data_IF_541068339482
#
_entry.id   IF_541068339482
#
_cell.length_a   1.000
_cell.length_b   1.000
_cell.length_c   1.000
_cell.angle_alpha   90.00
_cell.angle_beta   90.00
_cell.angle_gamma   90.00
#
_symmetry.space_group_name_H-M   'P 1'
#
loop_
_entity.id
_entity.type
_entity.pdbx_description
1 polymer ?
#
# COMPACT_ATOMS: atom_id res chain seq x y z
N UNK A 1 18.95 -16.85 0.22
CA UNK A 1 17.45 -16.22 0.81
C UNK A 1 17.43 -14.44 1.49
N UNK A 2 18.47 -14.68 2.28
CA UNK A 2 18.03 -13.49 3.08
C UNK A 2 18.58 -11.94 2.00
N UNK A 3 19.34 -12.01 0.79
CA UNK A 3 19.59 -10.97 0.00
C UNK A 3 18.09 -10.66 -0.82
N UNK A 4 17.26 -11.71 -0.99
CA UNK A 4 15.98 -11.62 -1.83
C UNK A 4 15.24 -10.75 -1.27
N UNK A 5 14.77 -11.14 1.04
CA UNK A 5 14.27 -10.11 1.84
C UNK A 5 14.85 -8.28 1.99
N UNK A 6 15.87 -8.18 1.88
CA UNK A 6 16.63 -6.63 1.85
C UNK A 6 16.29 -6.27 0.53
N UNK A 7 15.80 -6.97 -0.74
CA UNK A 7 15.12 -6.11 -1.21
C UNK A 7 13.70 -5.46 -1.96
N UNK A 8 13.25 -6.98 -1.01
CA UNK A 8 11.66 -6.05 -0.89
C UNK A 8 11.45 -5.17 0.58
N UNK A 9 12.39 -5.13 1.64
CA UNK A 9 12.65 -3.93 2.55
C UNK A 9 12.54 -3.16 1.65
N UNK A 10 13.96 -2.36 1.15
CA UNK A 10 14.10 -1.17 0.38
C UNK A 10 13.20 -0.48 -0.71
N UNK A 11 12.50 -1.19 -0.96
CA UNK A 11 11.14 -1.13 -2.17
C UNK A 11 10.20 -0.50 -0.98
N UNK A 12 9.81 -1.19 -0.55
CA UNK A 12 8.63 -0.54 0.67
C UNK A 12 9.17 0.40 0.98
N UNK A 13 10.75 1.05 1.90
CA UNK A 13 10.82 2.03 2.59
C UNK A 13 11.31 3.24 1.49
N UNK A 14 11.90 2.62 0.29
CA UNK A 14 12.15 4.03 -0.98
C UNK A 14 10.35 3.95 -1.71
N UNK A 15 9.23 3.82 -1.45
CA UNK A 15 8.30 4.12 -1.73
C UNK A 15 7.59 5.02 -0.70
N UNK A 16 8.16 4.80 0.72
CA UNK A 16 7.02 5.27 1.52
C UNK A 16 8.42 6.92 2.13
N UNK A 17 9.79 6.58 1.70
CA UNK A 17 10.38 8.27 1.61
C UNK A 17 10.40 8.92 0.39
N UNK A 18 10.14 8.20 -0.53
CA UNK A 18 9.29 9.24 -1.89
C UNK A 18 8.29 9.63 -1.81
N UNK A 19 7.53 9.22 -1.02
CA UNK A 19 6.03 9.38 -0.76
C UNK A 19 6.03 10.89 0.37
N UNK A 20 6.56 10.42 1.69
CA UNK A 20 7.10 11.51 2.47
C UNK A 20 8.10 12.52 1.63
N UNK A 21 8.91 12.43 0.78
CA UNK A 21 9.67 13.57 -0.02
C UNK A 21 8.45 14.49 -0.77
N UNK A 22 7.78 13.77 -1.61
CA UNK A 22 7.09 14.38 -2.06
C UNK A 22 5.86 15.78 -1.18
N UNK A 23 5.56 15.12 -0.01
CA UNK A 23 5.18 15.84 0.96
C UNK A 23 5.66 17.21 1.16
N UNK A 24 6.75 16.83 1.59
CA UNK A 24 8.28 17.68 2.21
C UNK A 24 8.04 18.65 0.67
N UNK A 25 8.25 18.19 -0.46
CA UNK A 25 8.79 19.36 -1.69
C UNK A 25 7.26 20.29 -1.29
N UNK A 26 6.00 20.02 -1.59
CA UNK A 26 5.04 20.78 -1.63
C UNK A 26 5.14 22.06 -1.00
N UNK A 27 5.67 21.66 0.30
CA UNK A 27 5.41 22.93 1.67
C UNK A 27 6.04 23.83 1.86
N UNK A 28 7.06 23.57 1.10
CA UNK A 28 8.53 24.86 1.11
C UNK A 28 9.53 24.09 2.09
N UNK A 29 10.59 24.77 2.46
CA UNK A 29 11.95 24.51 2.87
C UNK A 29 12.05 24.01 4.34
N UNK A 30 11.25 24.36 5.49
CA UNK A 30 11.22 24.07 6.59
C UNK A 30 10.16 22.51 6.94
N UNK A 31 11.44 21.95 7.80
CA UNK A 31 10.79 20.51 7.74
C UNK A 31 9.67 20.46 8.75
N UNK A 32 8.85 20.50 8.42
CA UNK A 32 7.33 20.71 9.43
C UNK A 32 7.66 20.00 10.95
N UNK A 33 7.71 21.03 11.76
CA UNK A 33 7.55 20.29 13.23
C UNK A 33 6.23 18.88 13.13
N UNK A 34 6.80 18.08 13.54
CA UNK A 34 5.49 17.33 13.35
C UNK A 34 4.14 17.58 13.54
N UNK A 35 3.69 18.00 12.17
CA UNK A 35 2.01 18.12 12.08
C UNK A 35 0.96 17.32 12.60
N UNK A 36 0.07 17.17 13.26
CA UNK A 36 -1.27 16.42 13.49
C UNK A 36 -1.47 15.47 11.97
N UNK A 37 -1.53 16.33 11.05
CA UNK A 37 -1.49 15.92 9.54
C UNK A 37 -0.57 14.63 9.25
N UNK A 38 0.96 14.96 9.53
CA UNK A 38 1.96 14.13 9.95
C UNK A 38 2.27 12.85 9.84
N UNK A 39 1.52 12.89 11.86
CA UNK A 39 1.66 12.15 12.86
C UNK A 39 0.24 10.95 12.28
N UNK A 40 -0.77 11.34 11.62
CA UNK A 40 -1.67 10.62 11.30
C UNK A 40 -1.30 9.77 10.07
N UNK A 41 -0.96 10.55 9.02
CA UNK A 41 -0.36 9.96 8.03
C UNK A 41 0.76 8.78 8.42
N UNK A 42 1.80 8.98 9.65
CA UNK A 42 2.66 7.94 9.70
C UNK A 42 1.38 7.15 10.25
N UNK A 43 0.52 6.95 11.04
CA UNK A 43 -0.02 6.20 11.75
C UNK A 43 -1.30 5.24 11.00
N UNK A 44 -1.70 5.46 9.50
CA UNK A 44 -1.92 4.84 8.91
C UNK A 44 -0.94 4.47 8.19
N UNK A 45 0.02 4.76 7.74
CA UNK A 45 0.99 4.31 6.83
C UNK A 45 1.36 2.72 7.81
N UNK A 46 1.92 3.05 8.99
CA UNK A 46 2.19 1.99 9.45
C UNK A 46 1.67 0.72 9.77
N UNK A 47 -0.05 1.42 9.60
CA UNK A 47 -1.03 0.15 10.08
C UNK A 47 -1.44 -0.59 8.38
N UNK A 48 -1.14 -0.03 7.41
CA UNK A 48 -1.33 -0.52 6.36
C UNK A 48 0.03 -1.27 6.11
N UNK A 49 1.20 -0.55 6.49
CA UNK A 49 2.37 -1.52 6.03
C UNK A 49 2.23 -3.14 7.30
N UNK A 50 1.50 -2.91 8.79
CA UNK A 50 1.43 -4.31 9.27
C UNK A 50 0.38 -5.18 9.26
N UNK A 51 -0.89 -4.84 8.89
CA UNK A 51 -2.02 -5.48 8.48
C UNK A 51 -2.50 -5.52 7.31
N UNK A 52 -1.94 -4.96 6.15
CA UNK A 52 -2.28 -5.33 4.71
C UNK A 52 -2.99 -6.55 4.32
N UNK A 53 -2.08 -7.77 4.70
CA UNK A 53 -2.69 -8.45 4.54
C UNK A 53 -4.12 -9.30 5.08
N UNK A 54 -4.88 -8.67 6.51
CA UNK A 54 -5.81 -8.92 6.50
C UNK A 54 -6.89 -8.36 5.91
N UNK A 55 -8.37 -8.27 6.78
CA UNK A 55 -8.91 -7.30 6.31
C UNK A 55 -9.62 -6.54 6.99
N UNK A 56 -8.88 -4.70 6.55
CA UNK A 56 -8.47 -3.86 7.05
C UNK A 56 -9.71 -2.97 6.49
N UNK A 57 -10.51 -2.68 7.44
CA UNK A 57 -11.07 -1.48 6.76
C UNK A 57 -11.29 0.01 7.18
N UNK A 58 -11.63 0.88 5.95
CA UNK A 58 -11.78 1.82 6.53
C UNK A 58 -12.00 2.97 8.02
N UNK A 59 -13.10 1.91 8.40
CA UNK A 59 -13.27 1.74 9.80
C UNK A 59 -12.25 1.86 11.09
N UNK A 60 -11.12 0.95 10.73
CA UNK A 60 -10.39 0.66 11.45
C UNK A 60 -9.15 1.76 11.44
N UNK A 61 -8.79 2.00 10.49
CA UNK A 61 -7.70 3.14 9.46
C UNK A 61 -8.37 5.00 9.93
N UNK A 62 -9.81 4.94 10.57
CA UNK A 62 -10.25 6.27 11.07
C UNK A 62 -10.17 6.23 12.57
N UNK A 63 -10.58 4.76 13.20
CA UNK A 63 -10.35 4.50 14.29
C UNK A 63 -8.87 5.06 14.97
N UNK A 64 -8.06 3.99 14.14
CA UNK A 64 -6.67 4.66 14.42
C UNK A 64 -6.52 6.01 14.84
N UNK A 65 -6.74 6.78 13.66
CA UNK A 65 -6.15 8.35 13.47
C UNK A 65 -7.20 8.87 14.75
N UNK A 66 -8.42 8.81 15.11
CA UNK A 66 -9.49 9.26 16.63
C UNK A 66 -10.25 10.37 15.26
N UNK A 67 -10.25 9.77 14.06
CA UNK A 67 -11.59 10.69 13.49
C UNK A 67 -12.37 9.61 12.72
N UNK A 68 -13.86 10.06 12.73
CA UNK A 68 -15.08 10.12 11.82
C UNK A 68 -14.43 9.26 10.42
N UNK A 69 -14.95 8.36 10.19
CA UNK A 69 -14.92 7.61 9.00
C UNK A 69 -14.88 8.34 7.31
N UNK A 70 -15.85 9.56 7.45
CA UNK A 70 -16.20 10.41 6.62
C UNK A 70 -15.08 11.27 6.95
N UNK A 71 -14.82 11.97 7.86
CA UNK A 71 -13.34 12.80 8.08
C UNK A 71 -12.72 11.89 7.36
N UNK A 72 -11.93 10.77 7.91
CA UNK A 72 -11.01 10.23 7.40
C UNK A 72 -10.82 9.72 6.21
N UNK A 73 -11.97 9.74 5.13
CA UNK A 73 -11.55 9.40 3.68
C UNK A 73 -11.39 10.78 3.20
N UNK A 74 -11.88 11.63 3.19
CA UNK A 74 -11.65 13.08 2.77
C UNK A 74 -10.19 13.32 3.07
N UNK A 75 -9.59 13.07 4.00
CA UNK A 75 -8.26 14.15 4.14
C UNK A 75 -7.64 13.23 3.70
N UNK A 76 -7.58 11.81 3.94
CA UNK A 76 -6.68 10.59 3.51
C UNK A 76 -6.57 10.76 1.78
N UNK A 77 -7.44 10.90 1.22
CA UNK A 77 -7.63 11.47 -0.61
C UNK A 77 -7.28 12.69 -0.99
N UNK A 78 -7.37 13.81 0.10
CA UNK A 78 -6.62 15.17 0.17
C UNK A 78 -4.89 15.21 0.28
N UNK A 79 -4.34 13.82 1.48
CA UNK A 79 -3.13 14.31 1.53
C UNK A 79 -2.32 13.09 0.41
N UNK A 80 -3.02 12.04 0.00
CA UNK A 80 -2.44 10.73 -0.69
C UNK A 80 -2.77 11.17 -2.33
N UNK A 81 -3.89 11.66 -2.75
CA UNK A 81 -4.47 11.92 -4.08
C UNK A 81 -5.14 10.66 -4.35
N UNK A 82 -5.72 9.68 -3.46
CA UNK A 82 -6.71 8.70 -3.59
C UNK A 82 -7.47 8.05 -2.60
N UNK A 83 -7.89 7.89 -2.86
CA UNK A 83 -8.85 6.65 -1.37
C UNK A 83 -8.15 6.13 -0.80
N UNK A 84 -8.21 5.44 0.55
CA UNK A 84 -7.64 4.40 1.27
C UNK A 84 -8.00 3.08 0.66
N UNK A 85 -9.31 2.61 0.34
CA UNK A 85 -8.92 1.31 -0.23
C UNK A 85 -8.54 0.96 -1.67
N UNK A 86 -8.15 2.17 -2.59
CA UNK A 86 -7.53 2.37 -3.61
C UNK A 86 -5.77 2.28 -3.15
N UNK A 87 -5.72 3.01 -2.62
CA UNK A 87 -4.36 2.98 -1.69
C UNK A 87 -3.82 1.31 -1.60
N UNK A 88 -4.41 0.75 -0.16
CA UNK A 88 -4.40 -0.19 0.34
C UNK A 88 -4.26 -1.31 -0.62
N UNK A 89 -5.28 -1.22 -2.12
CA UNK A 89 -5.29 -2.27 -3.27
C UNK A 89 -3.63 -2.21 -3.76
N UNK A 90 -3.48 -1.07 -4.16
CA UNK A 90 -2.36 -0.89 -5.00
C UNK A 90 -0.97 -1.35 -4.00
N UNK A 91 -0.66 -1.07 -2.66
CA UNK A 91 0.32 -1.54 -1.78
C UNK A 91 0.01 -3.12 -1.63
N UNK A 92 -1.13 -3.42 -1.50
CA UNK A 92 -1.17 -5.19 -2.03
C UNK A 92 -0.37 -5.78 -3.29
N UNK A 93 -0.94 -5.29 -4.22
CA UNK A 93 -0.29 -5.20 -5.99
C UNK A 93 0.93 -5.00 -5.88
N UNK A 94 1.68 -4.41 -5.43
CA UNK A 94 2.96 -4.12 -5.61
C UNK A 94 3.67 -5.17 -4.56
N UNK A 95 3.20 -5.59 -3.54
CA UNK A 95 4.00 -6.57 -2.77
C UNK A 95 3.45 -8.19 -3.88
N UNK A 96 2.29 -8.47 -4.25
CA UNK A 96 1.94 -9.28 -5.36
C UNK A 96 3.25 -9.58 -6.64
N UNK A 97 3.25 -8.62 -7.12
CA UNK A 97 4.20 -8.07 -8.05
C UNK A 97 5.61 -8.67 -7.79
N UNK A 98 6.31 -8.09 -6.76
CA UNK A 98 7.62 -9.16 -6.13
C UNK A 98 7.22 -10.16 -6.09
N UNK A 99 6.27 -10.85 -4.75
CA UNK A 99 6.31 -12.07 -4.31
C UNK A 99 6.07 -13.00 -6.21
N UNK A 100 5.70 -12.52 -7.00
CA UNK A 100 5.17 -13.05 -8.58
C UNK A 100 6.64 -13.15 -9.32
N UNK A 101 7.83 -12.51 -9.14
CA UNK A 101 9.13 -12.28 -9.63
C UNK A 101 9.87 -13.28 -8.74
N UNK A 102 9.66 -13.07 -7.24
CA UNK A 102 10.78 -14.05 -6.46
C UNK A 102 10.36 -15.31 -5.77
N UNK A 103 9.08 -15.86 -6.16
CA UNK A 103 8.75 -17.32 -5.89
C UNK A 103 8.02 -17.78 -6.51
N UNK A 104 7.85 -19.44 -6.42
CA UNK A 104 7.40 -20.40 -7.60
C UNK A 104 6.02 -20.49 -6.83
N UNK A 105 5.21 -19.86 -5.97
CA UNK A 105 4.10 -19.51 -4.89
C UNK A 105 3.12 -19.30 -6.14
N UNK A 106 1.87 -20.11 -5.91
CA UNK A 106 0.34 -19.52 -6.80
C UNK A 106 0.32 -18.67 -6.97
N UNK A 107 -0.27 -18.48 -7.93
CA UNK A 107 -1.38 -17.20 -7.70
C UNK A 107 -2.15 -16.91 -7.25
N UNK A 108 -3.00 -17.78 -6.70
CA UNK A 108 -3.76 -18.10 -5.28
C UNK A 108 -3.21 -17.75 -4.37
N UNK A 109 -2.46 -18.37 -4.08
CA UNK A 109 -1.63 -18.34 -2.87
C UNK A 109 -0.76 -17.02 -2.56
N UNK A 110 -0.50 -16.14 -3.48
CA UNK A 110 0.15 -14.91 -3.66
C UNK A 110 -0.79 -13.89 -3.35
N UNK A 111 -2.40 -14.11 -4.16
CA UNK A 111 -3.21 -13.55 -3.88
C UNK A 111 -3.74 -12.98 -2.57
N UNK A 112 -4.07 -14.27 -2.00
CA UNK A 112 -4.18 -14.59 -0.63
C UNK A 112 -3.35 -14.10 0.72
N UNK A 113 -2.01 -14.11 0.07
CA UNK A 113 -0.83 -14.00 1.12
C UNK A 113 -1.02 -12.02 1.16
N UNK A 114 -1.06 -11.38 0.51
CA UNK A 114 -1.46 -10.18 0.16
C UNK A 114 -2.27 -9.79 0.29
N UNK A 115 -3.72 -10.05 0.50
CA UNK A 115 -5.13 -9.62 1.47
C UNK A 115 -6.28 -9.74 0.64
N UNK A 116 -5.62 -10.48 -0.32
CA UNK A 116 -7.34 -10.41 -1.39
C UNK A 116 -7.97 -11.48 -0.87
N UNK A 117 -9.49 -12.03 -1.09
CA UNK A 117 -10.09 -13.22 -0.52
C UNK A 117 -10.72 -13.61 -1.90
N UNK A 118 -10.72 -12.85 -3.15
CA UNK A 118 -11.55 -12.88 -4.14
C UNK A 118 -10.22 -13.07 -5.47
N UNK A 119 -9.91 -14.15 -5.86
CA UNK A 119 -9.24 -14.17 -7.38
C UNK A 119 -9.27 -13.84 -8.26
N UNK A 120 -10.80 -13.54 -8.40
CA UNK A 120 -11.04 -12.75 -9.69
C UNK A 120 -10.95 -11.18 -9.42
N UNK A 121 -11.15 -10.13 -8.81
CA UNK A 121 -10.71 -9.65 -7.91
C UNK A 121 -9.78 -9.03 -8.65
N UNK A 122 -8.85 -9.29 -7.61
CA UNK A 122 -7.61 -9.54 -7.95
C UNK A 122 -6.54 -9.36 -8.76
N UNK A 123 -7.17 -10.24 -10.24
CA UNK A 123 -6.87 -11.04 -11.10
C UNK A 123 -7.49 -9.38 -12.47
N UNK A 124 -8.33 -8.38 -11.99
CA UNK A 124 -9.07 -7.76 -12.12
C UNK A 124 -8.27 -6.29 -12.25
N UNK A 125 -7.90 -6.35 -11.15
CA UNK A 125 -7.17 -5.06 -10.42
C UNK A 125 -5.54 -5.63 -10.74
N UNK A 126 -5.13 -6.34 -11.12
CA UNK A 126 -3.39 -6.65 -11.45
C UNK A 126 -3.57 -6.53 -12.90
N UNK A 127 -4.80 -6.94 -13.86
CA UNK A 127 -4.25 -6.56 -15.04
C UNK A 127 -4.61 -5.45 -15.45
N UNK A 128 -5.67 -4.09 -14.66
CA UNK A 128 -5.98 -2.85 -15.10
C UNK A 128 -4.40 -1.44 -14.39
N UNK A 129 -3.60 -2.40 -13.48
CA UNK A 129 -2.29 -1.88 -13.17
C UNK A 129 -0.98 -2.06 -13.41
N UNK A 130 -1.14 -3.09 -14.21
CA UNK A 130 0.41 -4.29 -15.25
C UNK A 130 0.11 -3.78 -16.26
N UNK A 131 -0.81 -4.16 -16.71
CA UNK A 131 -1.72 -4.33 -18.55
C UNK A 131 -1.42 -5.37 -19.13
N UNK A 132 -1.42 -6.52 -17.93
CA UNK A 132 -1.24 -7.95 -17.90
C UNK A 132 -1.27 -8.80 -16.45
N UNK A 133 -2.07 -10.02 -16.96
CA UNK A 133 -2.25 -10.85 -15.85
C UNK A 133 -1.16 -11.45 -15.16
N UNK A 134 -1.76 -11.54 -13.69
CA UNK A 134 -0.26 -11.90 -12.90
C UNK A 134 0.56 -13.64 -13.81
N UNK A 135 -0.50 -14.02 -14.57
CA UNK A 135 0.50 -15.52 -14.94
C UNK A 135 1.54 -14.65 -16.07
N UNK A 136 1.15 -14.28 -16.58
CA UNK A 136 1.90 -13.12 -17.76
C UNK A 136 2.85 -12.36 -17.64
N UNK A 137 2.58 -11.68 -15.98
CA UNK A 137 3.72 -10.93 -15.35
C UNK A 137 5.09 -12.08 -14.85
N UNK A 138 4.80 -12.96 -14.42
CA UNK A 138 5.40 -14.03 -14.05
C UNK A 138 6.71 -14.56 -14.89
N UNK A 139 5.86 -14.57 -16.25
CA UNK A 139 6.59 -14.80 -18.00
C UNK A 139 8.00 -14.08 -18.20
N UNK A 140 7.56 -12.90 -17.64
CA UNK A 140 8.42 -12.24 -18.26
C UNK A 140 9.85 -11.97 -17.52
#
# INVERSE_FOLDING_TARGET
NKVKNTGYELAIKGALLRFLSILIGQHGTSLPADTTDTRRLKTVLQLIEAEYATPLRIEDAAEACGCSQSHFMRWFKKMTGQGFTAYLNDHRLNLAAELLRITDATVLDIAGRVGFDNLSYFNRLFKRRYGMTPREYRSK
#
